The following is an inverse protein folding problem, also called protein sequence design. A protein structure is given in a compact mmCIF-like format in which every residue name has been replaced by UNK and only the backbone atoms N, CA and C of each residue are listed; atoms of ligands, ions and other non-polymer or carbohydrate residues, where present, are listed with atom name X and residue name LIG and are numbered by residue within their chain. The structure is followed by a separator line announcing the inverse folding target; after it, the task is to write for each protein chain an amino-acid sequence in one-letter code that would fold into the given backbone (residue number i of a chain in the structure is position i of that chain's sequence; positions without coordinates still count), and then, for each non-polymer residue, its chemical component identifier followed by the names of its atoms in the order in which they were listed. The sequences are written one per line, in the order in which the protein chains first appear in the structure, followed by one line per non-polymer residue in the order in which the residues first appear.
data_IF_923815725194
#
_entry.id   IF_923815725194
#
_cell.length_a   1.000
_cell.length_b   1.000
_cell.length_c   1.000
_cell.angle_alpha   90.00
_cell.angle_beta   90.00
_cell.angle_gamma   90.00
#
_symmetry.space_group_name_H-M   'P 1'
#
loop_
_entity.id
_entity.type
_entity.pdbx_description
1 polymer ?
#
# COMPACT_ATOMS: atom_id res chain seq x y z
N UNK A 1 22.64 11.30 41.87
CA UNK A 1 22.27 11.58 40.66
C UNK A 1 23.69 10.56 39.93
N UNK A 2 22.76 9.31 38.54
CA UNK A 2 23.48 8.27 38.25
C UNK A 2 23.57 8.55 37.11
N UNK A 3 25.32 7.94 36.66
CA UNK A 3 25.39 8.41 35.32
C UNK A 3 24.67 8.34 34.15
N UNK A 4 24.17 9.35 33.20
CA UNK A 4 23.50 8.82 32.45
C UNK A 4 24.01 7.31 31.10
N UNK A 5 22.54 6.76 31.48
CA UNK A 5 22.95 5.15 30.57
C UNK A 5 23.34 5.48 29.48
N UNK A 6 24.44 5.01 28.78
CA UNK A 6 24.39 5.09 27.32
C UNK A 6 23.34 3.89 26.45
N UNK A 7 22.65 5.08 26.42
CA UNK A 7 21.67 4.03 25.26
C UNK A 7 22.24 2.54 24.15
N UNK A 8 21.38 1.25 24.39
CA UNK A 8 22.97 -0.20 23.68
C UNK A 8 23.05 0.41 22.25
N UNK A 9 24.21 0.26 22.20
CA UNK A 9 24.57 0.49 20.38
C UNK A 9 24.15 -0.50 19.39
N UNK A 10 23.30 -0.06 18.33
CA UNK A 10 22.80 -0.90 17.46
C UNK A 10 23.66 -1.95 16.88
N UNK A 11 23.31 -2.91 16.66
CA UNK A 11 24.09 -4.37 16.00
C UNK A 11 24.41 -4.13 14.78
N UNK A 12 25.59 -4.05 14.47
CA UNK A 12 25.87 -3.77 13.10
C UNK A 12 25.16 -4.84 12.09
N UNK A 13 24.70 -5.08 11.33
CA UNK A 13 23.87 -6.45 10.74
C UNK A 13 24.12 -6.40 8.89
N UNK A 14 24.93 -5.89 8.85
CA UNK A 14 25.45 -6.16 7.34
C UNK A 14 26.85 -6.77 7.22
N UNK A 15 26.79 -7.69 6.50
CA UNK A 15 28.24 -8.11 6.06
C UNK A 15 29.34 -7.24 5.89
N UNK A 16 28.78 -5.75 4.91
CA UNK A 16 29.84 -4.87 4.80
C UNK A 16 30.72 -4.67 5.81
N UNK A 17 30.18 -4.85 6.91
CA UNK A 17 31.11 -4.32 8.09
C UNK A 17 32.08 -5.25 8.58
N UNK A 18 31.99 -6.34 8.26
CA UNK A 18 33.45 -7.21 8.27
C UNK A 18 34.71 -6.33 7.50
N UNK A 19 34.55 -5.71 6.56
CA UNK A 19 35.45 -5.08 6.00
C UNK A 19 36.07 -3.70 6.73
N UNK A 20 35.21 -3.30 7.69
CA UNK A 20 35.76 -2.10 8.54
C UNK A 20 36.23 -2.57 9.89
N UNK A 21 37.05 -2.28 10.78
CA UNK A 21 37.37 -1.86 11.94
C UNK A 21 37.20 -0.52 12.70
N UNK A 22 36.45 -0.54 14.06
CA UNK A 22 36.20 0.45 14.58
C UNK A 22 37.17 1.07 15.34
N UNK A 23 37.79 2.24 14.97
CA UNK A 23 38.82 2.93 15.44
C UNK A 23 38.80 3.69 16.09
N UNK A 24 39.11 5.04 16.95
CA UNK A 24 39.19 6.12 17.79
C UNK A 24 40.48 7.03 17.34
N UNK A 25 39.86 7.80 15.89
CA UNK A 25 41.04 8.88 16.08
C UNK A 25 41.10 10.39 16.20
N UNK A 26 41.39 10.88 17.07
CA UNK A 26 41.12 12.48 17.72
C UNK A 26 39.94 12.25 18.32
N UNK A 27 39.58 11.11 19.44
CA UNK A 27 38.44 11.46 20.20
C UNK A 27 37.05 11.06 19.20
N UNK A 28 37.04 10.81 17.88
CA UNK A 28 35.72 10.73 17.30
C UNK A 28 36.16 9.55 16.77
N UNK A 29 35.03 8.47 16.34
CA UNK A 29 34.87 7.25 16.41
C UNK A 29 34.89 7.28 14.91
N UNK A 30 35.16 6.24 14.01
CA UNK A 30 35.53 6.33 12.79
C UNK A 30 35.69 4.53 12.12
N UNK A 31 35.46 4.60 11.07
CA UNK A 31 35.43 3.07 10.71
C UNK A 31 36.79 3.20 9.49
N UNK A 32 37.89 1.93 10.15
CA UNK A 32 38.65 2.08 9.13
C UNK A 32 38.51 0.53 8.38
N UNK A 33 39.20 0.62 7.09
CA UNK A 33 38.89 -0.07 5.97
C UNK A 33 40.30 -1.21 6.37
N UNK A 34 39.52 -2.39 6.62
CA UNK A 34 40.76 -3.47 6.45
C UNK A 34 41.93 -3.59 5.47
N UNK A 35 41.30 -3.51 4.31
CA UNK A 35 42.15 -3.46 2.67
C UNK A 35 43.23 -2.68 2.44
N UNK A 36 42.65 -1.06 3.28
CA UNK A 36 43.96 0.01 2.79
C UNK A 36 43.56 0.67 3.92
N UNK A 37 43.34 0.81 4.96
CA UNK A 37 43.96 1.13 6.59
C UNK A 37 42.95 2.87 6.30
N UNK A 38 42.24 3.11 5.37
CA UNK A 38 41.72 4.07 5.38
C UNK A 38 40.55 4.60 5.74
N UNK A 39 40.33 5.88 7.00
CA UNK A 39 39.51 6.15 7.76
C UNK A 39 38.34 6.92 7.57
N UNK A 40 36.84 5.84 7.79
CA UNK A 40 35.96 6.90 7.22
C UNK A 40 35.14 7.51 8.65
N UNK A 41 34.13 8.61 8.28
CA UNK A 41 33.29 8.91 9.72
C UNK A 41 32.50 8.66 9.01
N UNK A 42 31.20 8.53 10.14
CA UNK A 42 30.27 7.91 9.94
C UNK A 42 29.03 9.09 9.46
N UNK A 43 29.42 9.99 9.28
CA UNK A 43 28.59 11.30 9.19
C UNK A 43 29.77 11.96 7.93
N UNK A 44 29.21 12.69 6.64
CA UNK A 44 29.96 13.26 5.40
C UNK A 44 30.03 14.73 6.10
N UNK A 45 30.89 15.39 6.15
CA UNK A 45 31.23 16.56 7.01
C UNK A 45 30.76 17.82 5.10
N UNK A 46 30.09 18.60 5.74
CA UNK A 46 29.66 19.47 4.60
C UNK A 46 30.55 20.08 3.64
N UNK A 47 31.74 20.31 4.29
CA UNK A 47 33.10 19.94 3.13
C UNK A 47 33.33 19.12 2.30
N UNK A 48 32.78 17.72 2.47
CA UNK A 48 33.38 17.03 1.38
C UNK A 48 32.08 16.92 0.48
N UNK A 49 31.21 16.78 0.98
CA UNK A 49 30.04 17.59 -0.11
C UNK A 49 30.02 18.22 -0.93
N UNK A 50 30.46 19.53 -0.53
CA UNK A 50 30.94 20.92 -1.29
C UNK A 50 31.72 20.51 -2.63
N UNK A 51 32.86 19.55 -1.78
CA UNK A 51 34.08 19.29 -3.08
C UNK A 51 33.57 18.14 -4.00
N UNK A 52 32.74 17.15 -3.51
CA UNK A 52 31.47 16.19 -4.83
C UNK A 52 31.09 16.97 -5.32
N UNK A 53 30.24 18.29 -5.08
CA UNK A 53 29.15 18.90 -5.98
C UNK A 53 30.30 19.96 -6.69
N UNK A 54 31.53 20.76 -6.61
CA UNK A 54 32.33 20.90 -7.38
C UNK A 54 32.62 20.10 -8.29
N UNK A 55 32.99 18.79 -8.24
CA UNK A 55 33.35 18.06 -9.33
C UNK A 55 32.55 17.44 -9.69
N UNK A 56 31.43 17.53 -9.57
CA UNK A 56 30.00 17.16 -10.18
C UNK A 56 29.74 18.26 -11.39
N UNK A 57 29.96 19.38 -10.84
CA UNK A 57 29.72 20.50 -11.99
C UNK A 57 30.80 20.70 -13.04
N UNK A 58 32.15 20.43 -12.26
CA UNK A 58 32.97 20.57 -13.36
C UNK A 58 32.67 19.49 -14.27
N UNK A 59 32.19 18.04 -14.53
CA UNK A 59 32.17 17.05 -14.95
C UNK A 59 30.48 17.74 -15.84
N UNK A 60 29.68 18.86 -15.60
CA UNK A 60 28.55 19.39 -16.26
C UNK A 60 27.41 18.35 -15.91
N UNK A 61 27.42 17.88 -14.51
CA UNK A 61 26.15 16.77 -14.11
C UNK A 61 25.30 18.12 -13.12
N UNK A 62 24.45 17.56 -13.65
CA UNK A 62 23.41 18.70 -12.91
C UNK A 62 23.03 18.20 -11.27
N UNK A 63 23.12 19.23 -10.28
CA UNK A 63 23.56 19.22 -9.18
C UNK A 63 22.39 19.40 -8.01
N UNK A 64 21.09 19.11 -9.31
CA UNK A 64 19.49 19.70 -8.74
C UNK A 64 19.39 18.52 -7.78
N UNK A 65 19.46 17.17 -8.32
CA UNK A 65 18.91 15.96 -7.11
C UNK A 65 20.12 15.77 -6.53
N UNK A 66 20.23 16.00 -5.27
CA UNK A 66 21.16 15.62 -4.73
C UNK A 66 21.12 13.95 -4.27
N UNK A 67 22.22 13.43 -4.27
CA UNK A 67 22.97 12.06 -3.67
C UNK A 67 22.17 11.86 -2.52
N UNK A 68 21.26 10.69 -2.10
CA UNK A 68 20.40 10.42 -1.35
C UNK A 68 20.86 9.31 -0.37
N UNK A 69 20.85 9.06 0.80
CA UNK A 69 21.18 7.94 1.85
C UNK A 69 20.45 6.81 1.84
N UNK A 70 20.47 5.65 1.60
CA UNK A 70 19.57 4.94 1.91
C UNK A 70 18.80 4.64 3.45
N UNK A 71 18.06 4.42 3.60
CA UNK A 71 17.06 4.54 5.21
C UNK A 71 16.43 3.14 4.78
N UNK A 72 17.23 2.36 5.49
CA UNK A 72 16.22 1.16 6.02
C UNK A 72 14.84 1.34 6.18
N UNK A 73 14.25 2.19 6.95
CA UNK A 73 13.08 1.97 7.43
C UNK A 73 11.79 2.79 6.28
N UNK A 74 12.96 3.01 5.48
CA UNK A 74 11.62 3.42 3.89
C UNK A 74 11.96 2.72 3.03
N UNK A 75 11.34 1.84 2.51
CA UNK A 75 11.63 0.43 1.32
C UNK A 75 11.71 0.97 -0.06
N UNK A 76 11.36 2.33 -0.48
CA UNK A 76 11.49 3.18 -1.64
C UNK A 76 13.41 4.14 -1.59
N UNK A 77 13.40 4.18 -0.58
CA UNK A 77 15.32 5.10 -0.22
C UNK A 77 15.97 4.01 -1.12
N UNK A 78 16.53 3.07 -1.21
CA UNK A 78 17.59 2.11 -2.06
C UNK A 78 17.21 2.58 -3.43
N UNK A 79 16.27 2.65 -4.16
CA UNK A 79 15.92 2.29 -5.39
C UNK A 79 15.98 4.39 -5.43
N UNK A 80 15.59 5.31 -4.41
CA UNK A 80 16.15 6.52 -4.50
C UNK A 80 17.43 6.96 -4.44
N UNK A 81 18.30 6.59 -3.62
CA UNK A 81 19.62 6.62 -3.39
C UNK A 81 20.41 6.02 -4.88
N UNK A 82 20.38 4.85 -5.71
CA UNK A 82 20.51 4.13 -6.93
C UNK A 82 20.21 5.18 -8.20
N UNK A 83 18.88 4.87 -8.01
CA UNK A 83 18.56 6.64 -9.01
C UNK A 83 18.92 8.08 -9.42
N UNK A 84 19.41 8.65 -7.65
CA UNK A 84 20.07 9.77 -7.43
C UNK A 84 21.15 9.68 -7.53
N UNK A 85 21.81 8.39 -7.40
CA UNK A 85 23.31 8.31 -7.91
C UNK A 85 24.21 8.36 -9.25
N UNK A 86 22.58 7.27 -9.92
CA UNK A 86 23.42 7.09 -11.44
C UNK A 86 24.01 8.47 -12.35
N UNK A 87 23.47 9.71 -12.24
CA UNK A 87 24.23 10.40 -12.93
C UNK A 87 25.53 10.56 -13.20
N UNK A 88 26.07 10.49 -11.29
CA UNK A 88 27.56 10.98 -10.90
C UNK A 88 28.36 9.62 -11.16
N UNK A 89 27.96 9.01 -11.87
CA UNK A 89 29.14 7.58 -12.06
C UNK A 89 30.56 7.81 -12.73
N UNK A 90 30.25 8.89 -13.35
CA UNK A 90 31.86 9.57 -14.05
C UNK A 90 32.42 10.05 -12.79
N UNK A 91 31.70 10.71 -11.97
CA UNK A 91 32.37 11.69 -10.99
C UNK A 91 33.10 10.63 -9.82
N UNK A 92 32.10 9.02 -9.68
CA UNK A 92 32.99 8.72 -8.81
C UNK A 92 34.13 7.69 -9.82
N UNK A 93 34.03 7.54 -11.21
CA UNK A 93 35.70 7.39 -12.00
C UNK A 93 36.61 8.08 -11.73
N UNK A 94 36.43 9.66 -12.13
CA UNK A 94 37.43 10.77 -12.24
C UNK A 94 37.55 10.55 -10.43
N UNK A 95 37.35 10.42 -9.45
CA UNK A 95 37.79 10.51 -7.92
C UNK A 95 38.68 9.03 -8.23
N UNK A 96 38.26 8.23 -8.52
CA UNK A 96 39.37 7.20 -8.47
C UNK A 96 40.63 7.15 -8.87
N UNK A 97 40.55 7.98 -10.44
CA UNK A 97 41.75 7.94 -11.32
C UNK A 97 42.42 9.35 -10.58
N UNK A 98 42.10 10.61 -9.80
CA UNK A 98 42.31 11.56 -9.31
C UNK A 98 43.35 11.27 -7.76
N UNK A 99 42.60 10.51 -7.15
CA UNK A 99 43.13 9.49 -5.88
C UNK A 99 43.09 8.21 -5.47
N UNK A 100 43.94 7.27 -6.34
CA UNK A 100 44.13 6.09 -5.81
C UNK A 100 43.61 5.27 -4.67
N UNK A 101 43.72 5.86 -3.65
CA UNK A 101 43.29 5.42 -2.04
C UNK A 101 42.31 5.18 -2.11
N UNK A 102 41.52 6.22 -3.23
CA UNK A 102 39.79 5.87 -2.95
C UNK A 102 39.35 4.14 -3.78
N UNK A 103 40.28 3.74 -4.50
CA UNK A 103 40.01 2.48 -5.21
C UNK A 103 39.03 1.49 -4.67
N UNK A 104 38.80 0.92 -2.81
CA UNK A 104 38.17 0.47 -2.65
C UNK A 104 36.76 1.28 -2.00
N UNK A 105 36.92 2.84 -2.00
CA UNK A 105 35.54 3.64 -1.39
C UNK A 105 34.28 3.93 -2.81
N UNK A 106 34.91 3.75 -3.93
CA UNK A 106 34.26 3.90 -5.19
C UNK A 106 33.33 3.07 -6.24
N UNK A 107 32.17 2.76 -6.54
CA UNK A 107 31.43 1.49 -7.16
C UNK A 107 32.71 1.30 -8.34
N UNK A 108 32.77 0.00 -8.46
CA UNK A 108 33.16 -0.49 -9.87
C UNK A 108 32.08 -0.47 -10.87
N UNK A 109 32.60 -0.80 -12.32
CA UNK A 109 32.13 -1.02 -12.98
C UNK A 109 30.83 -1.79 -13.44
N UNK A 110 31.29 -3.17 -12.25
CA UNK A 110 30.29 -3.95 -12.41
C UNK A 110 29.29 -3.77 -11.35
N UNK A 111 29.48 -3.02 -10.03
CA UNK A 111 28.75 -2.54 -9.20
C UNK A 111 27.40 -1.57 -9.99
N UNK A 112 27.42 -0.87 -10.64
CA UNK A 112 27.15 -0.16 -11.46
C UNK A 112 25.99 -0.45 -12.35
N UNK A 113 26.74 -1.70 -13.17
CA UNK A 113 25.86 -2.99 -13.71
C UNK A 113 25.05 -3.25 -12.82
N UNK A 114 25.26 -3.27 -11.74
CA UNK A 114 24.01 -4.28 -10.82
C UNK A 114 23.50 -3.47 -10.46
N UNK A 115 23.78 -2.02 -9.99
CA UNK A 115 22.50 -1.27 -9.30
C UNK A 115 22.09 -0.67 -10.88
N UNK A 116 21.83 -0.29 -11.84
CA UNK A 116 21.29 -0.28 -13.42
C UNK A 116 20.19 -1.42 -13.12
N UNK A 117 20.40 -2.81 -13.33
CA UNK A 117 19.58 -3.84 -12.79
C UNK A 117 18.80 -3.94 -12.09
N UNK A 118 19.22 -3.30 -10.73
CA UNK A 118 18.36 -3.10 -9.37
C UNK A 118 17.29 -2.26 -9.62
N UNK A 119 17.68 -1.03 -9.90
CA UNK A 119 16.94 -0.05 -10.16
C UNK A 119 15.67 -0.19 -11.49
N UNK A 120 16.02 -1.36 -12.56
CA UNK A 120 15.02 -1.76 -13.40
C UNK A 120 13.89 -2.01 -12.40
N UNK A 121 14.67 -3.48 -12.03
CA UNK A 121 13.50 -3.81 -11.28
C UNK A 121 12.53 -3.25 -10.02
N UNK A 122 13.41 -2.16 -9.39
CA UNK A 122 12.47 -1.78 -8.13
C UNK A 122 11.45 -0.29 -8.52
N UNK A 123 11.76 0.03 -10.17
CA UNK A 123 11.20 0.86 -10.70
C UNK A 123 9.45 0.52 -10.50
N UNK A 124 9.31 -0.32 -10.46
CA UNK A 124 8.02 -0.86 -10.84
C UNK A 124 6.97 -0.92 -9.66
N UNK A 125 7.82 -0.86 -8.91
CA UNK A 125 7.62 -0.76 -7.20
C UNK A 125 7.53 0.56 -7.06
N UNK A 126 8.07 1.56 -7.29
CA UNK A 126 8.30 3.12 -6.58
C UNK A 126 7.11 3.51 -7.36
N UNK A 127 7.21 3.48 -8.45
CA UNK A 127 6.02 3.72 -9.13
C UNK A 127 4.38 3.15 -8.96
N UNK A 128 4.41 2.24 -8.40
CA UNK A 128 3.00 1.81 -7.64
C UNK A 128 2.96 2.38 -5.98
N UNK A 129 4.13 2.92 -5.73
CA UNK A 129 4.27 3.57 -3.99
C UNK A 129 3.63 4.99 -4.50
N UNK A 130 3.81 5.98 -5.32
CA UNK A 130 3.33 7.40 -5.37
C UNK A 130 1.94 6.87 -6.03
N UNK A 131 1.53 6.11 -6.51
CA UNK A 131 0.17 5.82 -7.19
C UNK A 131 -0.30 5.77 -5.83
N UNK A 132 0.16 5.30 -4.56
CA UNK A 132 -0.56 4.66 -3.19
C UNK A 132 -0.16 6.04 -2.36
N UNK A 133 0.76 6.89 -2.80
CA UNK A 133 1.16 8.00 -2.00
C UNK A 133 0.00 9.39 -2.40
N UNK A 134 -1.01 9.16 -3.03
CA UNK A 134 -1.91 10.13 -3.65
C UNK A 134 -3.02 10.08 -2.30
N UNK A 135 -3.37 11.76 -2.59
CA UNK A 135 -4.59 11.67 -1.81
C UNK A 135 -5.66 12.27 -2.44
N UNK A 136 -5.88 12.33 -3.33
CA UNK A 136 -6.90 13.23 -4.20
C UNK A 136 -7.97 12.14 -5.16
N UNK A 137 -7.77 10.58 -4.22
CA UNK A 137 -8.66 9.52 -5.24
C UNK A 137 -9.04 8.21 -4.12
N UNK A 138 -9.90 7.60 -4.59
CA UNK A 138 -9.67 6.57 -4.15
C UNK A 138 -9.12 6.00 -4.46
N UNK A 139 -8.28 5.13 -3.78
CA UNK A 139 -6.90 4.25 -4.06
C UNK A 139 -7.18 2.60 -3.61
N UNK A 140 -8.01 2.57 -2.55
CA UNK A 140 -8.19 1.22 -2.02
C UNK A 140 -9.03 0.31 -3.02
N UNK A 141 -9.55 0.18 -3.97
CA UNK A 141 -10.17 -0.63 -5.41
C UNK A 141 -8.61 -0.93 -6.31
N UNK A 142 -8.07 0.11 -6.25
CA UNK A 142 -7.18 0.40 -7.45
C UNK A 142 -5.68 -0.81 -6.70
N UNK A 143 -5.84 -1.24 -4.89
CA UNK A 143 -4.65 -1.27 -4.65
C UNK A 143 -4.34 -2.92 -5.36
N UNK A 144 -5.40 -3.90 -4.87
CA UNK A 144 -5.29 -5.26 -5.31
C UNK A 144 -4.60 -5.52 -6.60
N UNK A 145 -4.90 -4.86 -7.52
CA UNK A 145 -4.65 -4.94 -9.00
C UNK A 145 -2.78 -4.79 -9.22
N UNK A 146 -2.70 -3.58 -8.50
CA UNK A 146 -0.89 -3.26 -8.48
C UNK A 146 -0.48 -4.34 -7.49
N UNK A 147 -0.75 -4.63 -6.53
CA UNK A 147 -0.21 -5.72 -5.24
C UNK A 147 -0.05 -6.78 -6.36
N UNK A 148 -1.35 -7.64 -6.91
CA UNK A 148 -0.93 -8.86 -7.69
C UNK A 148 -0.30 -8.69 -8.91
N UNK A 149 0.25 -7.39 -9.76
CA UNK A 149 1.35 -6.94 -10.67
C UNK A 149 2.73 -7.44 -9.75
N UNK A 150 2.94 -6.73 -8.51
CA UNK A 150 3.96 -6.58 -7.81
C UNK A 150 4.34 -7.89 -7.54
N UNK A 151 3.68 -8.91 -7.21
CA UNK A 151 4.19 -10.25 -6.85
C UNK A 151 4.05 -11.21 -8.56
N UNK A 152 3.59 -10.96 -9.47
CA UNK A 152 3.65 -11.35 -10.83
C UNK A 152 5.03 -10.55 -11.52
N UNK A 153 5.51 -9.33 -10.95
CA UNK A 153 6.77 -9.21 -11.15
C UNK A 153 8.30 -9.94 -10.17
N UNK A 154 7.89 -9.95 -9.36
CA UNK A 154 9.01 -10.97 -8.51
C UNK A 154 8.66 -12.48 -8.65
N UNK A 155 7.94 -12.59 -8.97
CA UNK A 155 7.69 -14.46 -9.45
C UNK A 155 8.80 -14.47 -10.85
N UNK A 156 8.55 -14.20 -11.71
CA UNK A 156 9.06 -13.60 -13.11
C UNK A 156 10.94 -12.94 -12.88
N UNK A 157 11.01 -12.38 -11.97
CA UNK A 157 12.32 -11.84 -11.30
C UNK A 157 13.16 -13.27 -10.70
N UNK A 158 12.45 -13.98 -9.91
CA UNK A 158 13.00 -15.08 -9.56
C UNK A 158 13.25 -16.22 -10.50
N UNK A 159 11.96 -16.30 -11.46
CA UNK A 159 11.98 -16.96 -12.45
C UNK A 159 13.18 -16.82 -13.55
N UNK A 160 13.70 -15.78 -13.65
CA UNK A 160 14.85 -15.57 -14.79
C UNK A 160 16.26 -15.67 -14.80
N UNK A 161 16.14 -17.34 -15.97
CA UNK A 161 17.33 -17.88 -16.21
C UNK A 161 18.50 -17.18 -16.67
N UNK A 162 18.14 -15.59 -16.86
CA UNK A 162 19.51 -14.46 -17.12
C UNK A 162 20.52 -13.88 -16.00
N UNK A 163 19.40 -14.02 -14.72
CA UNK A 163 20.33 -13.09 -14.09
C UNK A 163 21.06 -14.36 -13.17
N UNK A 164 21.87 -13.73 -12.54
CA UNK A 164 23.02 -13.55 -11.52
C UNK A 164 22.37 -14.78 -10.39
N UNK A 165 22.55 -15.69 -9.59
CA UNK A 165 22.51 -16.17 -8.45
C UNK A 165 22.20 -14.81 -7.48
N UNK A 166 23.18 -13.88 -6.99
CA UNK A 166 22.68 -12.65 -6.13
C UNK A 166 21.65 -12.27 -6.65
N UNK A 167 20.91 -12.05 -7.52
CA UNK A 167 19.50 -11.51 -8.21
C UNK A 167 18.10 -12.06 -8.06
N UNK A 168 18.51 -13.80 -7.68
CA UNK A 168 17.23 -14.42 -7.55
C UNK A 168 17.28 -14.64 -6.07
N UNK A 169 18.67 -14.78 -5.58
CA UNK A 169 18.58 -14.61 -4.36
C UNK A 169 17.92 -13.16 -3.54
N UNK A 170 18.02 -11.99 -4.35
CA UNK A 170 17.54 -11.05 -3.73
C UNK A 170 16.01 -10.92 -3.98
N UNK A 171 15.24 -11.25 -5.10
CA UNK A 171 13.86 -11.57 -5.67
C UNK A 171 12.97 -12.55 -4.37
N UNK A 172 13.86 -13.56 -4.42
CA UNK A 172 13.72 -14.87 -3.33
C UNK A 172 13.15 -14.11 -1.63
N UNK A 173 14.21 -13.38 -1.06
CA UNK A 173 13.97 -12.39 -0.11
C UNK A 173 12.76 -11.53 -0.32
N UNK A 174 12.61 -10.74 -1.34
CA UNK A 174 11.65 -9.83 -1.23
C UNK A 174 9.98 -10.74 -1.62
N UNK A 175 10.25 -11.79 -2.47
CA UNK A 175 8.55 -12.63 -2.48
C UNK A 175 8.29 -13.07 -0.52
N UNK A 176 9.16 -13.58 0.01
CA UNK A 176 9.19 -13.66 1.28
C UNK A 176 8.48 -12.90 2.24
N UNK A 177 9.38 -11.62 2.17
CA UNK A 177 8.43 -10.58 2.71
C UNK A 177 7.19 -10.29 2.56
N UNK A 178 7.13 -10.00 0.78
CA UNK A 178 5.76 -9.79 0.08
C UNK A 178 5.10 -10.74 0.84
N UNK A 179 4.98 -12.23 0.75
CA UNK A 179 4.00 -13.26 1.00
C UNK A 179 3.34 -13.08 2.47
N UNK A 180 3.75 -12.80 3.37
CA UNK A 180 3.97 -12.24 5.06
C UNK A 180 3.00 -11.78 4.86
N UNK A 181 3.26 -10.35 3.94
CA UNK A 181 2.18 -9.18 4.52
C UNK A 181 0.84 -9.59 3.41
N UNK A 182 0.77 -10.40 2.25
CA UNK A 182 -0.20 -11.12 1.28
C UNK A 182 -1.01 -11.50 2.05
N UNK A 183 -0.37 -12.62 2.75
CA UNK A 183 -1.44 -13.33 3.51
C UNK A 183 -2.61 -12.91 4.84
N UNK A 184 -1.83 -11.50 5.59
CA UNK A 184 -3.03 -11.34 6.05
C UNK A 184 -3.58 -9.73 5.54
N UNK A 185 -3.20 -9.36 4.35
CA UNK A 185 -4.16 -8.38 3.51
C UNK A 185 -4.95 -8.79 2.28
N UNK A 186 -4.87 -9.43 1.72
CA UNK A 186 -5.75 -10.34 0.58
C UNK A 186 -6.49 -10.09 0.97
N UNK A 187 -7.51 -10.35 1.59
CA UNK A 187 -8.70 -10.33 2.14
C UNK A 187 -9.56 -8.73 1.50
N UNK A 188 -8.85 -8.21 2.71
CA UNK A 188 -9.65 -6.69 2.49
C UNK A 188 -9.24 -6.10 1.06
N UNK A 189 -8.26 -6.14 0.40
CA UNK A 189 -7.68 -6.28 -0.86
C UNK A 189 -8.97 -6.67 -1.89
N UNK A 190 -8.71 -8.05 -1.60
CA UNK A 190 -9.78 -8.25 -3.17
C UNK A 190 -11.52 -8.07 -2.86
N UNK A 191 -11.46 -7.50 -1.78
CA UNK A 191 -13.06 -7.22 -1.27
C UNK A 191 -13.56 -5.77 -1.89
N UNK A 192 -12.12 -5.51 -1.65
CA UNK A 192 -12.07 -3.14 -2.31
C UNK A 192 -12.04 -3.42 -3.39
N UNK A 193 -11.29 -4.67 -4.00
CA UNK A 193 -11.33 -4.86 -5.72
C UNK A 193 -12.96 -5.26 -6.31
N UNK A 194 -13.56 -6.34 -5.93
CA UNK A 194 -14.62 -6.80 -6.18
C UNK A 194 -16.21 -5.56 -5.98
N UNK A 195 -15.58 -4.77 -4.89
CA UNK A 195 -16.44 -3.75 -5.02
C UNK A 195 -16.82 -2.41 -5.92
N UNK A 196 -15.35 -2.50 -6.59
CA UNK A 196 -15.26 -1.84 -7.68
C UNK A 196 -16.04 -2.46 -9.39
N UNK A 197 -17.28 -1.46 -9.70
CA UNK A 197 -17.83 -2.40 -10.80
C UNK A 197 -17.48 -2.79 -11.88
N UNK A 198 -16.32 -2.15 -11.94
CA UNK A 198 -15.27 -2.29 -13.08
C UNK A 198 -14.69 -3.35 -13.19
N UNK A 199 -14.21 -3.71 -11.93
CA UNK A 199 -13.44 -5.27 -11.62
C UNK A 199 -14.02 -6.43 -11.40
N UNK A 200 -14.83 -6.31 -10.36
CA UNK A 200 -15.72 -7.40 -9.98
C UNK A 200 -15.36 -8.20 -9.36
N UNK A 201 -16.06 -9.82 -9.59
CA UNK A 201 -15.23 -10.78 -9.00
C UNK A 201 -13.91 -11.69 -9.56
N UNK A 202 -14.57 -11.54 -11.36
CA UNK A 202 -13.25 -11.73 -12.40
C UNK A 202 -11.93 -11.07 -11.79
N UNK A 203 -12.05 -10.38 -11.59
CA UNK A 203 -10.94 -9.31 -11.53
C UNK A 203 -9.69 -10.44 -10.41
N UNK A 204 -10.83 -10.54 -9.08
CA UNK A 204 -9.89 -11.38 -8.50
C UNK A 204 -9.83 -12.64 -8.68
N UNK A 205 -10.32 -14.03 -9.34
CA UNK A 205 -10.18 -14.74 -9.78
C UNK A 205 -9.36 -14.77 -11.03
N UNK A 206 -9.23 -14.09 -11.88
CA UNK A 206 -8.29 -13.70 -12.90
C UNK A 206 -6.54 -13.57 -11.81
N UNK A 207 -6.09 -12.96 -11.47
CA UNK A 207 -5.15 -12.45 -10.37
C UNK A 207 -5.09 -14.35 -9.22
N UNK A 208 -6.19 -14.28 -9.36
CA UNK A 208 -5.82 -15.87 -7.84
C UNK A 208 -5.43 -16.88 -8.59
N UNK A 209 -5.73 -17.06 -9.48
CA UNK A 209 -5.75 -18.36 -10.93
C UNK A 209 -4.32 -18.08 -10.80
N UNK A 210 -3.45 -16.86 -11.12
CA UNK A 210 -2.11 -16.81 -11.42
C UNK A 210 -1.39 -16.91 -10.18
N UNK A 211 -2.02 -17.03 -9.16
CA UNK A 211 -1.08 -15.91 -8.23
C UNK A 211 -0.80 -17.86 -7.03
N UNK A 212 -2.03 -18.59 -7.08
CA UNK A 212 -2.26 -19.63 -6.37
C UNK A 212 -2.47 -20.87 -7.02
N UNK A 213 -2.97 -20.79 -8.18
CA UNK A 213 -2.88 -22.27 -9.61
C UNK A 213 -4.33 -22.57 -9.04
N UNK A 214 -3.76 -23.83 -8.57
CA UNK A 214 -4.84 -24.98 -8.24
C UNK A 214 -5.69 -24.60 -6.68
N UNK A 215 -4.67 -23.85 -5.99
CA UNK A 215 -5.56 -23.33 -4.54
C UNK A 215 -6.57 -22.09 -4.57
N UNK A 216 -6.40 -21.53 -6.16
CA UNK A 216 -7.24 -20.54 -6.55
C UNK A 216 -8.73 -20.29 -6.16
N UNK A 217 -9.34 -21.34 -6.37
CA UNK A 217 -10.67 -21.45 -5.98
C UNK A 217 -11.04 -21.86 -4.31
N UNK A 218 -10.25 -22.28 -3.95
CA UNK A 218 -10.32 -22.02 -1.86
C UNK A 218 -10.57 -20.83 -1.74
N UNK A 219 -9.36 -20.35 -1.84
CA UNK A 219 -8.97 -18.57 -2.15
C UNK A 219 -9.99 -17.51 -2.40
N UNK A 220 -10.58 -17.76 -3.79
CA UNK A 220 -11.70 -17.20 -4.15
C UNK A 220 -13.09 -17.52 -2.96
N UNK A 221 -13.65 -18.82 -3.01
CA UNK A 221 -14.46 -18.94 -2.14
C UNK A 221 -14.47 -18.68 -0.27
N UNK A 222 -12.93 -18.00 0.16
CA UNK A 222 -13.01 -17.19 0.78
C UNK A 222 -13.35 -16.18 1.15
N UNK A 223 -12.47 -15.57 -0.03
CA UNK A 223 -13.00 -14.18 -0.15
C UNK A 223 -14.32 -13.74 -0.57
N UNK A 224 -15.41 -14.86 -0.81
CA UNK A 224 -17.18 -14.72 -1.23
C UNK A 224 -17.40 -14.63 0.31
N UNK A 225 -17.22 -15.73 1.05
CA UNK A 225 -17.51 -15.87 2.65
C UNK A 225 -17.00 -14.07 3.54
N UNK A 226 -16.26 -14.31 2.78
CA UNK A 226 -15.71 -12.56 3.75
C UNK A 226 -16.54 -11.65 3.67
N UNK A 227 -16.94 -11.40 2.19
CA UNK A 227 -18.13 -10.46 1.83
C UNK A 227 -19.60 -10.29 2.06
N UNK A 228 -20.04 -12.20 2.20
CA UNK A 228 -21.21 -12.44 3.03
C UNK A 228 -21.20 -12.07 4.45
N UNK A 229 -20.35 -12.54 5.52
CA UNK A 229 -20.21 -12.32 6.70
C UNK A 229 -20.19 -10.40 6.60
N UNK A 230 -19.44 -9.62 5.97
CA UNK A 230 -19.15 -8.77 5.93
C UNK A 230 -20.24 -7.89 5.75
N UNK A 231 -20.98 -8.14 4.93
CA UNK A 231 -22.80 -7.55 4.40
C UNK A 231 -23.78 -8.55 5.59
N UNK A 232 -23.46 -9.09 6.30
CA UNK A 232 -24.21 -9.55 7.24
C UNK A 232 -24.10 -8.52 8.86
N UNK A 233 -22.93 -8.56 9.18
CA UNK A 233 -22.58 -7.58 10.16
C UNK A 233 -23.40 -5.97 9.80
N UNK A 234 -22.77 -5.58 8.61
CA UNK A 234 -23.52 -4.70 8.43
C UNK A 234 -24.96 -4.42 8.29
N UNK A 235 -25.99 -5.47 8.15
CA UNK A 235 -27.65 -5.18 8.45
C UNK A 235 -27.90 -5.99 9.46
N UNK A 236 -26.74 -6.02 10.04
CA UNK A 236 -27.34 -6.34 11.63
C UNK A 236 -27.03 -5.08 12.62
N UNK A 237 -26.29 -3.69 12.45
CA UNK A 237 -26.12 -2.89 12.47
C UNK A 237 -27.30 -1.88 12.13
N UNK A 238 -27.43 -2.12 10.88
CA UNK A 238 -29.09 -1.15 10.82
C UNK A 238 -29.96 -1.25 11.12
N UNK A 239 -30.17 -2.73 11.99
CA UNK A 239 -31.58 -3.34 12.47
C UNK A 239 -31.11 -2.61 14.06
N UNK A 240 -30.07 -2.74 14.72
CA UNK A 240 -30.03 -2.29 16.26
C UNK A 240 -29.83 -0.43 16.18
N UNK A 241 -29.70 0.10 15.07
CA UNK A 241 -29.40 1.28 14.58
C UNK A 241 -30.93 2.07 14.72
N UNK A 242 -31.68 1.37 13.80
CA UNK A 242 -32.98 1.63 14.28
C UNK A 242 -33.84 1.46 15.08
N UNK A 243 -33.61 -0.04 15.86
CA UNK A 243 -34.70 0.19 17.55
C UNK A 243 -34.21 0.84 18.30
N UNK A 244 -32.98 1.37 18.71
CA UNK A 244 -32.27 2.46 19.59
C UNK A 244 -33.14 3.68 18.78
N UNK A 245 -33.31 4.35 17.85
CA UNK A 245 -33.64 5.27 17.27
C UNK A 245 -35.20 5.38 17.76
N UNK A 246 -35.96 3.99 17.82
CA UNK A 246 -37.53 3.96 18.45
C UNK A 246 -37.48 4.20 19.80
N UNK A 247 -36.21 3.56 20.60
CA UNK A 247 -36.60 3.54 21.99
C UNK A 247 -36.32 4.93 22.36
N UNK A 248 -35.74 5.45 21.97
CA UNK A 248 -34.83 7.17 22.81
C UNK A 248 -36.09 8.05 22.62
N UNK A 249 -37.69 8.08 22.55
CA UNK A 249 -38.61 8.95 21.96
C UNK A 249 -39.77 7.92 23.08
N UNK A 250 -39.59 8.00 24.26
CA UNK A 250 -40.74 8.25 24.96
C UNK A 250 -40.19 8.99 26.47
N UNK A 251 -40.65 10.03 26.67
CA UNK A 251 -40.54 10.20 27.78
C UNK A 251 -41.20 12.11 27.95
N UNK A 252 -42.65 11.13 28.36
CA UNK A 252 -43.70 12.11 29.13
C UNK A 252 -43.72 13.07 28.67
N UNK A 253 -45.74 13.47 28.25
CA UNK A 253 -46.36 13.66 29.07
C UNK A 253 -47.59 13.55 28.72
N UNK A 254 -48.85 13.24 29.64
CA UNK A 254 -49.88 12.72 30.11
C UNK A 254 -50.76 13.89 29.41
N UNK A 255 -51.79 14.13 28.53
CA UNK A 255 -52.51 15.36 28.17
C UNK A 255 -53.98 14.83 27.42
N UNK A 256 -55.25 14.11 28.89
CA UNK A 256 -56.15 14.14 28.55
C UNK A 256 -57.31 15.21 27.99
N UNK A 257 -57.39 15.29 26.67
CA UNK A 257 -58.73 16.55 26.61
C UNK A 257 -59.61 15.85 25.40
N UNK A 258 -60.99 15.54 25.92
CA UNK A 258 -61.79 14.93 25.38
C UNK A 258 -63.04 15.87 24.74
N UNK A 259 -63.75 16.05 23.26
CA UNK A 259 -64.90 16.98 22.85
C UNK A 259 -64.10 17.49 21.27
N UNK A 260 -64.58 16.82 20.50
CA UNK A 260 -65.91 16.52 19.52
C UNK A 260 -66.44 17.70 18.46
N UNK A 261 -67.32 16.92 17.76
CA UNK A 261 -67.82 17.29 16.79
C UNK A 261 -67.21 17.80 14.98
N UNK A 262 -67.37 16.49 14.01
CA UNK A 262 -67.88 16.78 12.88
C UNK A 262 -66.94 18.39 11.95
N UNK A 263 -66.57 17.27 11.05
CA UNK A 263 -65.88 18.18 9.52
C UNK A 263 -65.95 16.59 8.78
N UNK A 264 -66.90 16.38 7.68
CA UNK A 264 -66.51 15.82 6.57
C UNK A 264 -65.64 15.91 6.08
N UNK A 265 -64.62 15.18 5.99
CA UNK A 265 -63.44 15.04 4.26
C UNK A 265 -63.49 13.60 3.96
N UNK A 266 -63.51 14.05 2.66
CA UNK A 266 -63.33 12.60 1.95
C UNK A 266 -62.62 11.78 1.98
N UNK A 267 -62.61 10.42 2.91
CA UNK A 267 -61.65 9.28 2.60
C UNK A 267 -60.86 9.01 1.47
N UNK A 268 -59.56 10.12 1.22
CA UNK A 268 -58.92 9.06 0.59
C UNK A 268 -58.09 8.15 0.80
N UNK A 269 -58.85 6.55 1.58
CA UNK A 269 -58.37 5.78 1.44
C UNK A 269 -57.35 4.98 0.99
N UNK A 270 -56.29 5.25 0.27
CA UNK A 270 -55.55 4.97 -0.74
C UNK A 270 -55.56 3.35 -0.56
N UNK A 271 -55.81 2.90 -1.54
CA UNK A 271 -56.53 1.34 -1.69
C UNK A 271 -55.18 0.42 -0.63
N UNK A 272 -55.95 -1.18 -0.29
CA UNK A 272 -55.40 -1.80 0.36
C UNK A 272 -53.83 -2.13 -0.33
N UNK A 273 -54.02 -1.89 -1.47
CA UNK A 273 -52.87 -2.26 -2.44
C UNK A 273 -51.77 -1.14 -2.53
N UNK A 274 -52.07 0.25 -2.00
CA UNK A 274 -50.84 0.99 -1.63
C UNK A 274 -50.33 0.60 -0.49
N UNK A 275 -51.09 0.70 0.51
CA UNK A 275 -50.68 0.26 2.23
C UNK A 275 -49.91 -1.05 2.03
N UNK A 276 -50.20 -1.90 1.02
CA UNK A 276 -49.69 -3.34 0.76
C UNK A 276 -48.18 -2.80 0.20
N UNK A 277 -48.00 -2.08 -0.82
CA UNK A 277 -46.96 -1.73 -1.49
C UNK A 277 -45.73 -0.59 -0.66
N UNK A 278 -46.59 -0.13 0.53
CA UNK A 278 -45.88 0.30 0.84
C UNK A 278 -44.83 -0.50 2.42
N UNK A 279 -45.97 -1.58 2.24
CA UNK A 279 -45.44 -2.68 3.57
C UNK A 279 -44.47 -3.48 3.18
N UNK A 280 -44.70 -3.80 1.69
CA UNK A 280 -43.73 -4.27 0.82
C UNK A 280 -42.56 -3.31 0.10
N UNK A 281 -42.39 -2.81 1.26
CA UNK A 281 -40.58 -2.42 1.09
C UNK A 281 -39.93 -3.47 0.57
N UNK A 282 -39.47 -3.84 -0.35
CA UNK A 282 -38.72 -4.94 -0.50
C UNK A 282 -37.35 -5.40 -0.02
N UNK A 283 -37.33 -6.27 1.35
CA UNK A 283 -36.73 -7.35 1.63
C UNK A 283 -36.14 -7.74 0.68
N UNK A 284 -34.91 -6.72 0.27
CA UNK A 284 -33.56 -7.39 -0.39
C UNK A 284 -32.84 -8.26 0.14
N UNK A 285 -32.63 -9.39 0.49
CA UNK A 285 -32.46 -10.58 0.95
C UNK A 285 -30.75 -10.21 1.01
N UNK A 286 -30.21 -9.98 1.76
CA UNK A 286 -28.74 -9.21 1.41
C UNK A 286 -27.98 -10.39 0.90
N UNK A 287 -28.39 -11.83 0.41
CA UNK A 287 -27.75 -12.90 -0.40
C UNK A 287 -27.98 -12.23 -1.84
N UNK A 288 -29.20 -11.88 -2.12
CA UNK A 288 -29.64 -11.15 -3.25
C UNK A 288 -29.19 -9.92 -3.58
N UNK A 289 -28.85 -9.12 -3.09
CA UNK A 289 -28.36 -7.81 -2.96
C UNK A 289 -26.65 -8.06 -3.43
N UNK A 290 -26.14 -9.08 -3.00
CA UNK A 290 -24.87 -9.36 -3.55
C UNK A 290 -24.60 -10.20 -4.41
N UNK A 291 -25.25 -11.01 -4.73
CA UNK A 291 -25.94 -12.00 -5.85
C UNK A 291 -25.84 -11.60 -7.18
N UNK A 292 -27.05 -10.31 -7.31
CA UNK A 292 -27.41 -9.51 -7.69
C UNK A 292 -26.50 -8.54 -8.51
N UNK A 293 -25.41 -8.20 -7.11
CA UNK A 293 -24.17 -7.00 -7.94
C UNK A 293 -23.29 -7.97 -8.60
N UNK A 294 -23.12 -9.12 -8.00
CA UNK A 294 -21.75 -10.12 -8.98
C UNK A 294 -22.05 -10.90 -10.17
N UNK A 295 -24.03 -10.91 -10.32
CA UNK A 295 -24.07 -11.16 -11.80
C UNK A 295 -24.41 -10.67 -12.77
N UNK A 296 -24.00 -8.91 -12.43
CA UNK A 296 -23.74 -7.97 -13.39
C UNK A 296 -22.82 -7.99 -14.37
N UNK A 297 -22.80 -7.90 -15.30
CA UNK A 297 -21.24 -7.49 -15.83
C UNK A 297 -20.74 -6.31 -15.08
N UNK A 298 -19.26 -6.73 -15.44
CA UNK A 298 -18.46 -5.32 -15.40
C UNK A 298 -18.00 -3.77 -16.11
N UNK A 299 -18.36 -2.90 -15.63
CA UNK A 299 -18.34 -1.49 -16.23
C UNK A 299 -17.05 -1.48 -17.25
N UNK A 300 -16.83 -1.15 -18.47
CA UNK A 300 -15.79 -0.84 -18.87
C UNK A 300 -14.81 -0.11 -17.92
N UNK A 301 -13.50 0.19 -18.29
CA UNK A 301 -12.52 0.65 -17.92
C UNK A 301 -12.36 2.49 -18.46
N UNK A 302 -12.56 3.00 -17.57
CA UNK A 302 -12.49 4.60 -18.35
C UNK A 302 -11.39 5.19 -16.84
N UNK A 303 -10.70 6.56 -17.24
CA UNK A 303 -9.76 7.16 -16.43
C UNK A 303 -10.80 7.94 -15.98
N UNK A 304 -12.08 8.52 -16.20
CA UNK A 304 -12.62 9.27 -15.42
C UNK A 304 -13.65 8.66 -14.54
N UNK A 305 -13.73 7.56 -14.70
CA UNK A 305 -14.45 6.99 -13.44
C UNK A 305 -14.04 7.29 -12.00
N UNK A 306 -15.55 7.74 -11.31
CA UNK A 306 -15.49 7.91 -9.70
C UNK A 306 -16.03 6.96 -9.18
N UNK A 307 -15.11 5.96 -8.69
CA UNK A 307 -15.90 4.47 -7.61
C UNK A 307 -17.29 5.15 -6.45
N UNK A 308 -16.29 6.32 -5.94
CA UNK A 308 -17.19 6.68 -5.03
C UNK A 308 -18.50 7.30 -5.82
N UNK A 309 -18.48 8.06 -6.38
CA UNK A 309 -19.74 8.88 -7.29
C UNK A 309 -20.29 7.65 -7.53
N UNK A 310 -20.07 6.76 -8.17
CA UNK A 310 -20.90 5.62 -8.85
C UNK A 310 -21.67 5.01 -7.46
N UNK A 311 -21.06 4.55 -6.53
CA UNK A 311 -22.24 4.23 -5.37
C UNK A 311 -22.49 5.18 -4.80
N UNK A 312 -22.84 6.57 -4.99
CA UNK A 312 -23.18 7.51 -4.49
C UNK A 312 -24.50 7.88 -4.97
N UNK A 313 -25.03 7.71 -6.80
CA UNK A 313 -25.73 7.67 -7.30
C UNK A 313 -26.68 6.53 -7.15
N UNK A 314 -25.99 4.96 -7.19
CA UNK A 314 -26.40 3.58 -7.51
C UNK A 314 -27.52 3.39 -6.06
N UNK A 315 -28.39 3.58 -6.25
CA UNK A 315 -29.55 3.04 -5.03
C UNK A 315 -30.10 2.09 -4.93
N UNK A 316 -29.56 0.76 -5.77
CA UNK A 316 -29.89 -0.22 -6.08
C UNK A 316 -29.33 -1.42 -4.59
N UNK A 317 -28.38 -0.96 -4.29
CA UNK A 317 -27.42 -1.60 -3.42
C UNK A 317 -27.13 -1.44 -1.77
N UNK A 318 -28.42 -0.81 -0.77
CA UNK A 318 -28.50 0.12 0.35
C UNK A 318 -26.98 -0.87 1.07
N UNK A 319 -26.94 -1.79 1.25
CA UNK A 319 -26.02 -2.13 2.05
C UNK A 319 -24.79 -2.19 1.32
N UNK A 320 -24.42 -2.47 0.28
CA UNK A 320 -23.02 -2.47 -0.27
C UNK A 320 -22.59 -1.16 -0.44
N UNK A 321 -23.22 0.35 -0.40
CA UNK A 321 -22.87 1.20 -0.28
C UNK A 321 -22.69 1.48 0.92
N UNK A 322 -22.80 1.44 2.05
CA UNK A 322 -22.53 1.07 3.56
C UNK A 322 -20.92 1.02 3.88
N UNK A 323 -20.85 -0.42 3.16
CA UNK A 323 -19.73 -1.52 2.90
C UNK A 323 -18.34 -0.73 2.17
N UNK A 324 -18.83 0.11 1.40
CA UNK A 324 -17.91 0.84 0.00
C UNK A 324 -17.61 2.24 0.60
N UNK A 325 -18.61 2.76 1.13
CA UNK A 325 -18.04 3.79 1.80
C UNK A 325 -17.20 4.05 3.39
N UNK A 326 -17.07 2.90 3.55
CA UNK A 326 -16.30 2.29 4.67
C UNK A 326 -14.94 1.57 4.37
N UNK A 327 -15.00 1.27 3.69
CA UNK A 327 -14.21 0.19 3.13
C UNK A 327 -13.10 1.37 1.88
N UNK A 328 -13.56 1.77 0.95
CA UNK A 328 -13.52 2.65 -0.09
C UNK A 328 -12.81 3.79 0.15
N UNK A 329 -13.57 4.82 1.43
CA UNK A 329 -13.40 5.73 2.20
C UNK A 329 -12.30 5.67 2.66
N UNK A 330 -11.72 4.64 3.24
CA UNK A 330 -10.51 5.22 3.81
C UNK A 330 -8.87 4.99 2.88
N UNK A 331 -8.22 6.51 2.94
CA UNK A 331 -7.40 6.81 2.31
C UNK A 331 -6.71 5.17 1.63
N UNK A 332 -6.15 5.00 1.06
CA UNK A 332 -4.66 4.50 0.47
C UNK A 332 -3.78 4.44 1.95
N UNK A 333 -2.93 5.68 2.27
CA UNK A 333 -1.65 5.84 2.92
C UNK A 333 -2.67 5.38 4.84
N UNK A 334 -3.66 5.01 5.05
CA UNK A 334 -4.17 4.74 6.26
C UNK A 334 -4.62 3.09 6.31
N UNK A 335 -4.90 2.31 5.16
CA UNK A 335 -4.71 1.13 5.61
C UNK A 335 -3.52 0.08 6.03
N UNK A 336 -3.45 -0.73 5.89
CA UNK A 336 -2.35 -1.47 6.89
C UNK A 336 -1.24 -0.99 5.60
N UNK A 337 -1.36 -0.42 4.60
CA UNK A 337 -0.33 0.20 3.67
C UNK A 337 0.43 0.60 4.58
N UNK A 338 0.35 1.56 5.41
CA UNK A 338 1.41 1.60 6.25
C UNK A 338 2.31 1.14 6.81
N UNK A 339 1.82 0.11 7.28
CA UNK A 339 2.56 -1.22 7.55
C UNK A 339 3.36 -1.35 6.28
N UNK A 340 2.56 -1.62 4.84
CA UNK A 340 3.68 -1.43 3.49
C UNK A 340 4.92 -0.22 4.01
N UNK A 341 4.81 0.63 4.35
CA UNK A 341 5.43 2.07 4.11
C UNK A 341 6.36 2.22 5.32
N UNK A 342 6.68 0.97 6.41
CA UNK A 342 7.30 1.16 7.43
C UNK A 342 7.91 -0.32 7.89
N UNK A 343 7.84 -1.24 7.32
CA UNK A 343 7.89 -2.36 7.53
C UNK A 343 9.25 -3.06 6.66
N UNK A 344 10.47 -2.54 6.63
CA UNK A 344 11.73 -3.30 6.77
C UNK A 344 12.83 -3.20 8.54
N UNK A 345 11.61 -3.86 9.08
CA UNK A 345 13.17 -4.11 10.42
C UNK A 345 13.41 -5.64 10.47
N UNK A 346 14.58 -6.05 9.97
CA UNK A 346 15.02 -7.07 10.22
C UNK A 346 15.26 -7.10 8.48
#
# INVERSE_FOLDING_TARGET
MGPPQVPPRRKLTSPVWNHFEKVIVNGEEKAQCVHCSQHYSAKATPSRFQKFEDKARASKIDCSRKLQLDCKTRWNSTYLMLVSAMPYRNVFGNLKTQNPRLKFSVPTLCDWELAEIICDKLNRFHKITELFSGRKYPTANLFFRQVCEIKMALKKWKESEKEEQLNTDMAGKMIEKFDKYWASTNGILAVAAILDPRNKLECVEHYFNIIYGDDSFLEIERIKRLLYDLLHVYRDKVSRDYFHSYSSHDGVSSGKRKGGIDSLDSGDQGDTWTQIKKNKKKKVNVRCELDHYLENDALPESSAFDVLHYWKIDLKYPTLRKIVKDILGIPASRWPLRVLLVWVEG
#
